data_IF_058640047066
#
_entry.id   IF_058640047066
#
_cell.length_a   1.000
_cell.length_b   1.000
_cell.length_c   1.000
_cell.angle_alpha   90.00
_cell.angle_beta   90.00
_cell.angle_gamma   90.00
#
_symmetry.space_group_name_H-M   'P 1'
#
loop_
_entity.id
_entity.type
_entity.pdbx_description
1 polymer ?
#
# COMPACT_ATOMS: atom_id res chain seq x y z
N UNK A 1 43.52 -57.56 -28.02
CA UNK A 1 42.86 -58.54 -26.73
C UNK A 1 42.06 -57.61 -26.27
N UNK A 2 40.31 -57.52 -25.57
CA UNK A 2 40.09 -57.03 -24.80
C UNK A 2 40.19 -57.37 -23.45
N UNK A 3 39.72 -55.89 -22.98
CA UNK A 3 39.13 -56.28 -21.64
C UNK A 3 38.17 -55.04 -21.17
N UNK A 4 37.11 -55.14 -21.22
CA UNK A 4 35.90 -54.40 -20.79
C UNK A 4 36.00 -54.62 -19.38
N UNK A 5 35.85 -53.16 -18.55
CA UNK A 5 35.68 -52.95 -16.76
C UNK A 5 34.13 -52.39 -17.03
N UNK A 6 33.27 -53.00 -16.52
CA UNK A 6 31.92 -52.09 -16.47
C UNK A 6 32.26 -51.54 -14.96
N UNK A 7 31.87 -49.94 -15.05
CA UNK A 7 31.61 -49.59 -13.44
C UNK A 7 30.25 -49.51 -13.28
N UNK A 8 29.58 -50.21 -12.36
CA UNK A 8 28.19 -49.79 -11.85
C UNK A 8 28.27 -48.68 -11.03
N UNK A 9 27.42 -47.46 -11.36
CA UNK A 9 27.18 -46.90 -10.15
C UNK A 9 25.73 -46.60 -9.70
N UNK A 10 26.36 -47.21 -8.48
CA UNK A 10 25.02 -47.49 -7.63
C UNK A 10 24.80 -45.42 -6.96
N UNK A 11 23.66 -45.21 -7.57
CA UNK A 11 22.48 -43.75 -7.33
C UNK A 11 21.95 -44.03 -6.06
N UNK A 12 22.94 -43.71 -5.02
CA UNK A 12 22.05 -43.77 -3.59
C UNK A 12 21.22 -41.86 -3.42
N UNK A 13 19.81 -42.78 -3.62
CA UNK A 13 18.81 -41.67 -3.58
C UNK A 13 18.74 -41.33 -2.14
N UNK A 14 19.64 -40.01 -2.03
CA UNK A 14 19.43 -39.19 -0.40
C UNK A 14 18.24 -38.62 -0.49
N UNK A 15 17.28 -38.69 0.39
CA UNK A 15 15.54 -38.37 0.72
C UNK A 15 16.16 -37.14 1.15
N UNK A 16 16.21 -35.77 1.04
CA UNK A 16 16.51 -34.88 2.15
C UNK A 16 14.97 -34.31 1.80
N UNK A 17 14.44 -34.69 3.15
CA UNK A 17 13.61 -34.42 3.91
C UNK A 17 13.46 -32.41 4.00
N UNK A 18 12.61 -31.82 3.12
CA UNK A 18 12.60 -30.53 3.43
C UNK A 18 11.63 -30.01 4.89
N UNK A 19 12.70 -29.64 5.77
CA UNK A 19 12.38 -28.40 6.54
C UNK A 19 11.60 -27.39 6.35
N UNK A 20 10.32 -28.01 5.36
CA UNK A 20 9.44 -26.77 5.65
C UNK A 20 9.95 -25.80 7.16
N UNK A 21 10.29 -24.63 5.85
CA UNK A 21 9.57 -23.37 7.34
C UNK A 21 8.43 -23.15 6.93
N UNK A 22 7.88 -23.21 8.21
CA UNK A 22 6.65 -22.38 8.79
C UNK A 22 6.80 -21.54 8.61
N UNK A 23 6.59 -20.91 7.71
CA UNK A 23 6.12 -18.91 7.91
C UNK A 23 5.38 -18.80 8.86
N UNK A 24 5.85 -18.04 10.10
CA UNK A 24 4.84 -17.55 10.62
C UNK A 24 3.34 -17.14 10.18
N UNK A 25 2.01 -17.53 10.59
CA UNK A 25 1.04 -17.25 10.29
C UNK A 25 0.49 -16.16 10.90
N UNK A 26 1.01 -15.13 10.37
CA UNK A 26 0.26 -13.80 10.71
C UNK A 26 -1.09 -13.48 11.21
N UNK A 27 -1.37 -14.12 12.58
CA UNK A 27 -2.51 -14.17 12.94
C UNK A 27 -3.25 -12.90 13.32
N UNK A 28 -3.19 -12.16 12.32
CA UNK A 28 -3.57 -10.33 12.34
C UNK A 28 -5.68 -10.99 12.56
N UNK A 29 -5.55 -11.36 13.45
CA UNK A 29 -7.07 -11.67 14.05
C UNK A 29 -8.04 -10.50 14.47
N UNK A 30 -8.60 -10.14 13.41
CA UNK A 30 -10.02 -8.92 13.65
C UNK A 30 -10.01 -8.12 13.12
N UNK A 31 -8.84 -7.88 11.97
CA UNK A 31 -9.15 -6.85 10.62
C UNK A 31 -8.52 -7.15 9.79
N UNK A 32 -8.60 -8.79 9.63
CA UNK A 32 -8.66 -9.50 8.11
C UNK A 32 -9.50 -8.94 6.95
N UNK A 33 -8.52 -8.29 6.02
CA UNK A 33 -9.41 -7.71 4.97
C UNK A 33 -10.08 -6.49 5.00
N UNK A 34 -9.78 -5.61 6.00
CA UNK A 34 -10.08 -4.14 6.36
C UNK A 34 -9.58 -2.91 5.10
N UNK A 35 -9.78 -2.75 4.20
CA UNK A 35 -9.14 -1.46 3.60
C UNK A 35 -8.92 -0.57 3.91
N UNK A 36 -7.66 -0.23 3.50
CA UNK A 36 -6.71 1.17 3.63
C UNK A 36 -7.48 2.19 3.20
N UNK A 37 -7.32 3.24 3.52
CA UNK A 37 -7.61 4.53 2.61
C UNK A 37 -6.24 5.03 3.26
N UNK A 38 -5.63 5.58 1.98
CA UNK A 38 -4.64 6.28 2.29
C UNK A 38 -4.91 7.85 1.98
N UNK A 39 -4.40 8.49 2.57
CA UNK A 39 -5.46 10.10 2.61
C UNK A 39 -4.06 10.78 2.35
N UNK A 40 -3.41 11.29 1.54
CA UNK A 40 -2.37 11.66 1.00
C UNK A 40 -2.37 13.09 0.62
N UNK A 41 -1.75 13.74 1.58
CA UNK A 41 -1.87 15.34 1.86
C UNK A 41 -2.33 16.20 2.30
N UNK A 42 -2.84 15.27 2.93
CA UNK A 42 -4.33 15.41 3.87
C UNK A 42 -3.82 16.29 4.90
N UNK A 43 -3.93 17.34 5.69
CA UNK A 43 -3.71 17.74 6.92
C UNK A 43 -5.10 17.05 8.19
N UNK A 44 -4.22 16.89 9.35
CA UNK A 44 -4.72 15.92 10.28
C UNK A 44 -6.47 16.57 10.93
N UNK A 45 -6.51 18.10 10.70
CA UNK A 45 -8.05 18.25 11.21
C UNK A 45 -9.23 17.90 10.29
N UNK A 46 -8.09 17.77 9.00
CA UNK A 46 -9.50 17.17 7.46
C UNK A 46 -9.16 15.98 7.87
N UNK A 47 -8.59 14.77 8.05
CA UNK A 47 -8.82 13.56 8.04
C UNK A 47 -9.32 13.38 9.19
N UNK A 48 -9.25 13.60 10.60
CA UNK A 48 -10.03 13.55 11.78
C UNK A 48 -11.98 14.06 11.64
N UNK A 49 -11.86 14.99 10.82
CA UNK A 49 -13.50 14.99 10.33
C UNK A 49 -13.89 14.23 9.30
N UNK A 50 -13.54 13.69 8.33
CA UNK A 50 -13.20 12.60 7.65
C UNK A 50 -13.35 10.90 7.75
N UNK A 51 -12.35 10.87 8.91
CA UNK A 51 -13.02 9.66 9.52
C UNK A 51 -14.29 9.57 10.25
N UNK A 52 -14.84 10.73 10.77
CA UNK A 52 -16.06 10.80 11.51
C UNK A 52 -17.68 10.61 10.08
N UNK A 53 -17.03 11.23 8.92
CA UNK A 53 -17.94 12.08 8.21
C UNK A 53 -18.33 11.22 6.90
N UNK A 54 -17.42 9.64 6.82
CA UNK A 54 -17.68 8.97 5.96
C UNK A 54 -16.32 7.91 5.61
N UNK A 55 -14.99 8.07 6.38
CA UNK A 55 -14.08 6.45 6.21
C UNK A 55 -14.62 5.97 7.33
N UNK A 56 -14.97 6.08 8.17
CA UNK A 56 -15.77 5.06 9.44
C UNK A 56 -17.36 4.43 8.94
N UNK A 57 -17.94 5.41 8.43
CA UNK A 57 -19.54 5.28 8.44
C UNK A 57 -19.29 4.27 6.83
N UNK A 58 -18.40 4.66 5.91
CA UNK A 58 -18.30 3.62 4.89
C UNK A 58 -17.83 2.43 4.78
N UNK A 59 -17.06 2.11 6.23
CA UNK A 59 -16.67 0.73 6.90
C UNK A 59 -14.91 0.52 6.41
N UNK A 60 -14.29 1.89 5.97
CA UNK A 60 -13.16 1.63 5.83
C UNK A 60 -12.35 1.32 7.18
N UNK A 61 -10.97 -0.07 7.45
CA UNK A 61 -10.47 -0.40 8.48
C UNK A 61 -9.25 0.74 9.31
N UNK A 62 -8.60 0.99 8.23
CA UNK A 62 -7.60 1.92 8.75
C UNK A 62 -7.72 3.27 7.38
N UNK A 63 -6.96 3.92 7.73
CA UNK A 63 -6.58 5.37 7.21
C UNK A 63 -5.30 5.45 7.36
N UNK A 64 -4.17 5.61 6.12
CA UNK A 64 -2.54 5.65 6.10
C UNK A 64 -2.59 6.87 6.33
N UNK A 65 -1.69 7.79 6.84
CA UNK A 65 -1.33 9.46 6.96
C UNK A 65 -0.02 9.01 6.72
N UNK A 66 0.58 10.65 6.07
CA UNK A 66 1.59 11.35 5.77
C UNK A 66 2.40 11.21 6.85
N UNK A 67 3.68 11.42 6.46
CA UNK A 67 4.99 11.23 7.72
C UNK A 67 4.60 12.53 9.20
N UNK A 68 4.51 11.90 10.43
CA UNK A 68 3.99 13.21 10.79
C UNK A 68 5.40 14.05 12.09
N UNK A 69 6.67 13.46 11.37
CA UNK A 69 7.68 13.63 11.56
C UNK A 69 7.86 15.34 11.16
N UNK A 70 8.78 16.24 11.90
CA UNK A 70 9.30 17.01 11.75
C UNK A 70 9.88 17.16 10.14
N UNK A 71 9.74 17.96 9.44
CA UNK A 71 10.40 17.52 8.01
C UNK A 71 11.18 19.29 7.19
N UNK A 72 12.21 18.78 6.21
CA UNK A 72 12.52 19.87 5.66
C UNK A 72 11.18 20.98 5.49
N UNK A 73 11.38 22.32 5.16
CA UNK A 73 10.41 23.52 4.64
C UNK A 73 10.56 23.50 3.46
N UNK A 74 9.06 23.44 3.07
CA UNK A 74 8.46 23.31 1.53
C UNK A 74 6.90 23.22 1.39
N UNK A 75 6.38 23.12 -0.01
CA UNK A 75 4.85 22.58 -0.31
C UNK A 75 4.84 21.82 -1.01
N UNK A 76 6.01 21.25 -1.28
CA UNK A 76 5.68 20.11 -2.38
C UNK A 76 5.50 18.92 -1.76
N UNK A 77 5.16 17.45 -2.37
CA UNK A 77 4.39 16.73 -1.63
C UNK A 77 5.81 15.87 -0.74
N UNK A 78 6.73 15.66 -1.80
CA UNK A 78 8.25 15.12 -1.47
C UNK A 78 8.98 15.61 0.17
N UNK A 79 8.89 16.93 0.44
CA UNK A 79 9.22 17.57 1.34
C UNK A 79 9.25 16.88 2.82
N UNK A 80 7.81 15.90 2.70
CA UNK A 80 7.64 15.15 4.21
C UNK A 80 8.51 13.76 4.00
N UNK A 81 8.97 13.33 3.12
CA UNK A 81 9.98 12.32 2.80
C UNK A 81 11.65 12.87 3.05
N UNK A 82 11.82 13.66 4.15
CA UNK A 82 13.25 14.38 4.40
C UNK A 82 12.77 15.03 5.50
N UNK A 83 13.16 14.21 6.85
CA UNK A 83 12.83 14.09 8.43
C UNK A 83 13.95 15.16 8.59
N UNK A 84 13.47 15.97 9.74
CA UNK A 84 14.61 16.72 10.27
C UNK A 84 15.08 16.07 11.87
N UNK A 85 13.92 16.09 12.19
CA UNK A 85 13.73 15.50 13.32
C UNK A 85 12.18 14.33 13.83
N UNK A 86 12.23 13.94 14.68
CA UNK A 86 11.22 13.40 15.40
C UNK A 86 10.34 13.77 16.30
N UNK A 87 10.25 15.00 16.09
CA UNK A 87 8.93 16.09 16.99
C UNK A 87 8.02 15.86 15.83
N UNK A 88 6.22 15.44 16.41
CA UNK A 88 5.26 15.65 15.74
C UNK A 88 5.01 17.23 15.32
N UNK A 89 5.46 17.07 14.56
CA UNK A 89 5.60 18.73 13.74
C UNK A 89 5.59 19.00 12.06
N UNK A 90 4.52 18.41 11.20
CA UNK A 90 4.87 18.76 9.93
C UNK A 90 4.12 19.77 9.40
N UNK A 91 4.48 19.67 8.69
CA UNK A 91 3.27 20.58 7.05
C UNK A 91 1.68 20.63 7.32
N UNK A 92 1.91 19.24 7.70
CA UNK A 92 0.44 18.72 8.25
C UNK A 92 -0.34 19.39 9.32
N UNK A 93 0.49 19.62 10.20
CA UNK A 93 -0.02 19.82 11.56
C UNK A 93 0.69 19.76 12.77
N UNK A 94 0.43 19.78 14.22
CA UNK A 94 1.44 19.70 15.15
C UNK A 94 0.65 18.70 16.07
N UNK A 95 1.56 18.00 16.82
CA UNK A 95 1.11 16.65 17.90
C UNK A 95 -0.09 16.77 18.69
N UNK A 96 -0.63 18.17 18.98
CA UNK A 96 -2.46 17.85 19.03
C UNK A 96 -3.35 17.70 18.44
N UNK A 97 -2.84 18.61 17.28
CA UNK A 97 -4.25 18.13 15.83
C UNK A 97 -3.48 16.69 15.68
N UNK A 98 -2.33 16.12 15.47
CA UNK A 98 -2.54 14.92 15.29
C UNK A 98 -3.09 13.70 16.10
N UNK A 99 -3.03 13.47 17.62
CA UNK A 99 -3.52 13.24 18.52
C UNK A 99 -4.98 13.43 18.64
N UNK A 100 -5.90 14.23 18.03
CA UNK A 100 -6.92 14.69 17.69
C UNK A 100 -7.69 13.93 16.93
N UNK A 101 -6.72 13.89 15.38
CA UNK A 101 -7.04 13.12 14.64
C UNK A 101 -7.33 12.19 14.83
N UNK A 102 -6.21 10.84 15.46
CA UNK A 102 -6.05 9.88 15.62
C UNK A 102 -7.62 9.18 17.01
N UNK A 103 -7.51 10.03 17.26
CA UNK A 103 -8.87 9.65 18.65
C UNK A 103 -10.42 10.27 17.60
N UNK A 104 -10.76 11.05 16.72
CA UNK A 104 -11.59 10.73 15.87
C UNK A 104 -11.83 10.03 14.80
N UNK A 105 -10.51 9.45 14.35
CA UNK A 105 -10.65 7.73 13.62
C UNK A 105 -10.91 6.73 14.39
N UNK A 106 -10.39 7.03 15.34
CA UNK A 106 -10.50 5.48 16.60
C UNK A 106 -12.10 5.82 17.30
N UNK A 107 -12.60 6.71 17.52
CA UNK A 107 -14.13 6.64 17.79
C UNK A 107 -14.83 6.22 16.59
N UNK A 108 -14.69 6.11 15.63
CA UNK A 108 -15.28 5.52 14.39
C UNK A 108 -15.33 4.25 13.77
N UNK A 109 -14.26 3.87 14.66
CA UNK A 109 -13.97 2.01 14.78
C UNK A 109 -12.79 2.06 13.88
N UNK A 110 -12.39 3.26 13.27
CA UNK A 110 -10.95 3.05 12.09
C UNK A 110 -9.86 3.43 12.93
N UNK A 111 -8.70 2.96 12.19
CA UNK A 111 -7.30 2.68 12.72
C UNK A 111 -5.96 3.34 11.96
N UNK A 112 -5.24 3.85 12.82
CA UNK A 112 -4.16 4.61 11.70
C UNK A 112 -3.11 4.21 11.80
N UNK A 113 -2.76 4.20 10.26
CA UNK A 113 -0.99 3.86 10.22
C UNK A 113 -0.56 5.50 9.64
N UNK A 114 0.89 5.74 10.23
CA UNK A 114 1.51 6.30 9.93
C UNK A 114 2.51 6.08 8.74
N UNK A 115 2.76 6.98 7.67
CA UNK A 115 3.93 7.04 7.15
C UNK A 115 4.80 7.06 7.48
N UNK A 116 6.05 6.33 7.79
CA UNK A 116 7.22 6.64 9.02
C UNK A 116 8.70 5.98 8.29
N UNK A 117 9.41 6.55 8.35
CA UNK A 117 10.44 6.95 7.59
C UNK A 117 12.13 6.64 8.99
N UNK A 118 12.86 5.33 8.76
CA UNK A 118 13.36 5.00 9.67
C UNK A 118 14.53 4.54 8.41
N UNK A 119 14.91 4.86 7.08
CA UNK A 119 15.88 4.90 6.38
C UNK A 119 17.19 6.09 6.29
N UNK A 120 16.14 7.13 6.33
CA UNK A 120 17.17 8.21 6.13
C UNK A 120 16.82 9.36 6.88
N UNK A 121 16.94 10.71 6.39
CA UNK A 121 17.22 11.76 6.75
C UNK A 121 17.11 13.02 5.53
N UNK A 122 17.19 13.83 5.59
CA UNK A 122 17.49 14.90 4.69
C UNK A 122 18.55 15.22 3.84
N UNK A 123 18.56 15.65 2.65
CA UNK A 123 18.98 15.63 1.27
C UNK A 123 19.64 17.10 0.75
N UNK A 124 18.98 17.85 1.96
CA UNK A 124 19.60 19.39 1.93
C UNK A 124 21.21 19.70 2.35
N UNK A 125 21.89 20.50 1.73
CA UNK A 125 23.72 20.15 2.10
C UNK A 125 23.90 21.41 3.19
N UNK A 126 23.69 22.02 2.93
CA UNK A 126 23.89 23.58 4.00
C UNK A 126 22.96 23.97 4.90
N UNK A 127 23.40 24.79 6.02
CA UNK A 127 22.70 24.52 7.38
C UNK A 127 21.21 25.10 7.23
N UNK A 128 20.05 24.55 7.67
CA UNK A 128 18.70 24.87 7.31
C UNK A 128 17.78 24.64 8.60
N UNK A 129 16.64 24.89 8.25
CA UNK A 129 15.73 24.67 9.51
C UNK A 129 14.54 23.26 9.43
N UNK A 130 13.93 23.29 10.22
CA UNK A 130 13.03 21.88 9.53
C UNK A 130 11.14 22.81 9.88
N UNK A 131 10.89 21.95 9.69
CA UNK A 131 9.11 22.41 9.93
C UNK A 131 8.81 22.87 11.14
N UNK A 132 9.20 22.75 12.15
CA UNK A 132 9.25 22.94 13.72
C UNK A 132 10.53 23.82 14.08
N UNK A 133 11.36 24.44 13.59
CA UNK A 133 12.75 25.33 13.43
C UNK A 133 13.90 24.55 13.73
N UNK A 134 13.57 23.56 13.78
CA UNK A 134 15.18 22.36 14.45
C UNK A 134 16.03 23.12 13.34
N UNK A 135 17.30 23.49 13.42
CA UNK A 135 18.15 24.17 12.59
C UNK A 135 19.68 22.40 12.29
N UNK A 136 19.49 22.00 11.41
CA UNK A 136 20.03 20.84 10.59
C UNK A 136 21.43 21.66 9.52
N UNK A 137 21.97 20.58 9.55
CA UNK A 137 22.48 20.30 7.91
C UNK A 137 22.72 18.37 7.32
N UNK A 138 23.47 18.42 6.20
CA UNK A 138 22.89 16.74 6.13
C UNK A 138 22.82 15.57 6.79
N UNK A 139 24.60 15.64 7.66
CA UNK A 139 24.57 14.68 8.36
C UNK A 139 24.52 15.47 9.71
N UNK A 140 24.40 16.37 10.27
CA UNK A 140 24.20 17.17 11.50
C UNK A 140 22.72 17.32 11.71
N UNK A 141 22.20 17.00 12.74
CA UNK A 141 20.72 16.70 13.57
C UNK A 141 21.27 17.07 14.80
N UNK A 142 21.36 18.60 15.33
CA UNK A 142 21.89 18.28 16.90
C UNK A 142 21.15 17.53 17.83
N UNK A 143 21.40 16.89 18.62
CA UNK A 143 20.75 16.62 19.68
C UNK A 143 20.15 14.98 18.97
N UNK A 144 20.15 15.10 18.23
CA UNK A 144 19.09 13.44 17.41
C UNK A 144 20.22 12.55 16.51
N UNK A 145 21.38 13.02 15.60
CA UNK A 145 22.30 12.61 15.17
C UNK A 145 23.48 13.56 14.62
N UNK A 146 24.43 12.49 14.42
CA UNK A 146 26.31 13.54 14.20
C UNK A 146 26.33 12.35 12.76
N UNK A 147 27.64 13.13 12.43
CA UNK A 147 28.05 11.98 11.31
C UNK A 147 28.41 10.83 10.89
N UNK A 148 28.70 10.48 12.57
CA UNK A 148 28.69 9.14 12.48
C UNK A 148 27.84 8.62 12.60
N UNK A 149 26.41 8.25 12.80
CA UNK A 149 25.47 8.07 12.66
C UNK A 149 24.69 8.09 11.09
N UNK A 150 25.59 7.86 9.92
CA UNK A 150 25.22 7.63 8.50
C UNK A 150 26.20 6.65 8.20
N UNK A 151 25.98 6.43 6.92
CA UNK A 151 26.49 5.57 6.07
C UNK A 151 27.48 6.43 5.54
N UNK A 152 28.65 6.31 5.05
CA UNK A 152 29.74 6.93 4.48
C UNK A 152 30.19 5.86 3.44
N UNK A 153 31.07 6.39 2.10
CA UNK A 153 31.93 5.99 1.78
C UNK A 153 31.80 4.03 0.96
N UNK A 154 29.72 4.16 0.42
CA UNK A 154 29.78 2.99 0.16
C UNK A 154 30.68 3.18 -1.46
N UNK A 155 31.37 3.71 -2.04
CA UNK A 155 32.28 2.99 -2.96
C UNK A 155 31.60 3.97 -4.62
N UNK A 156 30.55 4.67 -4.23
CA UNK A 156 29.93 5.15 -5.51
C UNK A 156 30.48 7.02 -5.58
N UNK A 157 29.84 7.50 -6.48
CA UNK A 157 30.43 8.79 -6.06
C UNK A 157 29.12 9.81 -5.89
N UNK A 158 29.31 10.69 -4.59
CA UNK A 158 28.86 11.18 -4.22
C UNK A 158 28.18 10.53 -3.00
N UNK A 159 28.74 9.20 -2.93
CA UNK A 159 27.52 8.50 -2.04
C UNK A 159 26.10 7.74 -2.17
N UNK A 160 26.02 8.30 -3.70
CA UNK A 160 24.58 8.04 -4.27
C UNK A 160 24.36 6.49 -4.77
N UNK A 161 23.27 6.10 -4.48
CA UNK A 161 22.87 4.62 -5.17
C UNK A 161 23.20 5.12 -6.66
N UNK A 162 23.47 4.30 -7.68
CA UNK A 162 23.92 4.41 -8.87
C UNK A 162 23.44 2.92 -9.22
N UNK A 163 23.29 1.79 -8.90
CA UNK A 163 23.22 0.00 -9.38
C UNK A 163 22.20 -0.29 -8.76
N UNK A 164 20.56 -0.03 -8.74
CA UNK A 164 19.37 -0.63 -7.80
C UNK A 164 19.30 -2.19 -7.70
N UNK A 165 20.25 -3.09 -8.92
CA UNK A 165 19.97 -4.26 -8.34
C UNK A 165 21.37 -4.76 -7.18
N UNK A 166 22.32 -3.71 -7.14
CA UNK A 166 23.03 -4.24 -6.20
C UNK A 166 22.84 -3.57 -4.55
N UNK A 167 23.09 -4.93 -3.80
CA UNK A 167 22.53 -4.96 -2.65
C UNK A 167 23.14 -4.40 -2.03
N UNK A 168 24.01 -4.12 -1.92
CA UNK A 168 25.73 -3.34 -0.71
C UNK A 168 25.18 -1.78 -0.92
N UNK A 169 25.08 -1.45 -2.79
CA UNK A 169 24.63 0.32 -2.94
C UNK A 169 23.35 0.43 -2.09
N UNK A 170 22.14 -0.58 -2.46
CA UNK A 170 20.80 0.10 -1.99
C UNK A 170 20.67 -0.06 -0.41
N UNK A 171 21.08 -0.87 0.27
CA UNK A 171 21.44 -0.80 1.67
C UNK A 171 22.87 0.06 2.50
N UNK A 172 23.92 0.71 1.96
CA UNK A 172 24.70 1.26 2.52
C UNK A 172 24.90 2.95 1.65
N UNK A 173 23.94 3.38 0.21
CA UNK A 173 24.27 4.30 -0.21
C UNK A 173 23.08 5.02 -0.19
N UNK A 174 23.15 6.32 -0.13
CA UNK A 174 21.96 7.50 -0.49
C UNK A 174 21.07 7.35 -1.22
N UNK A 175 20.02 6.61 -0.97
CA UNK A 175 19.09 6.94 -1.93
C UNK A 175 18.28 8.54 -2.23
N UNK A 176 18.93 8.76 -3.73
CA UNK A 176 18.58 10.39 -4.10
C UNK A 176 19.57 11.48 -3.39
N UNK A 177 20.47 11.24 -2.79
CA UNK A 177 21.28 11.68 -2.00
C UNK A 177 20.66 11.96 -0.42
N UNK A 178 19.61 11.75 -0.22
CA UNK A 178 19.07 11.46 1.26
C UNK A 178 19.90 10.98 2.02
N UNK A 179 20.43 11.44 3.40
CA UNK A 179 21.56 11.21 4.11
C UNK A 179 20.86 9.51 4.82
N UNK A 180 21.82 8.24 4.49
CA UNK A 180 21.58 7.39 4.62
C UNK A 180 21.91 7.10 6.07
N UNK A 181 21.01 6.50 7.23
CA UNK A 181 21.31 6.04 8.59
C UNK A 181 21.50 4.77 8.36
N UNK A 182 22.73 4.46 9.17
CA UNK A 182 23.81 3.43 9.72
C UNK A 182 22.73 2.71 10.71
N UNK A 183 21.80 2.16 10.32
CA UNK A 183 20.71 1.54 11.06
C UNK A 183 21.33 0.04 11.67
N UNK A 184 22.59 -0.68 11.75
CA UNK A 184 23.54 -1.51 12.33
C UNK A 184 23.77 -0.58 13.46
N UNK A 185 24.08 0.54 13.94
CA UNK A 185 24.00 0.96 14.90
C UNK A 185 23.06 1.31 16.42
N UNK A 186 23.49 0.53 17.43
CA UNK A 186 22.86 0.56 18.28
C UNK A 186 21.96 2.27 18.73
N UNK A 187 22.94 2.70 19.00
CA UNK A 187 22.20 4.56 18.72
C UNK A 187 21.24 4.95 17.61
N UNK A 188 21.65 4.49 16.62
CA UNK A 188 20.38 5.05 15.75
C UNK A 188 19.06 4.16 15.69
N UNK A 189 19.21 2.90 16.28
CA UNK A 189 18.29 1.76 15.99
C UNK A 189 17.22 2.52 17.58
N UNK A 190 18.15 2.75 18.83
CA UNK A 190 17.43 3.31 19.61
C UNK A 190 16.71 5.11 19.57
N UNK A 191 17.42 5.57 18.77
CA UNK A 191 16.70 6.74 18.48
C UNK A 191 15.05 6.16 17.46
N UNK A 192 15.39 5.72 15.78
CA UNK A 192 14.23 4.83 15.71
C UNK A 192 13.10 4.46 16.59
N UNK A 193 13.49 3.35 17.41
CA UNK A 193 12.63 2.75 18.64
C UNK A 193 11.90 3.78 19.51
N UNK A 194 12.51 4.63 19.37
CA UNK A 194 11.48 5.86 20.32
C UNK A 194 10.64 6.61 19.60
N UNK A 195 11.46 6.95 18.28
CA UNK A 195 10.30 7.47 17.55
C UNK A 195 8.81 6.56 17.25
N UNK A 196 8.77 5.17 17.04
CA UNK A 196 8.03 4.15 16.77
C UNK A 196 6.87 4.50 18.22
N UNK A 197 7.68 3.99 19.85
CA UNK A 197 7.13 4.02 20.50
C UNK A 197 6.74 5.59 20.80
N UNK A 198 6.89 6.65 20.40
CA UNK A 198 6.43 7.99 20.67
C UNK A 198 4.69 8.31 19.47
N UNK A 199 4.74 7.64 18.61
CA UNK A 199 3.71 7.35 17.47
C UNK A 199 2.62 6.12 18.08
N UNK A 200 2.90 5.14 18.93
CA UNK A 200 2.09 4.56 19.05
C UNK A 200 2.03 4.91 20.63
N UNK A 201 2.40 5.57 21.16
CA UNK A 201 1.73 6.69 22.33
C UNK A 201 0.78 7.54 22.30
N UNK A 202 0.59 7.99 20.71
CA UNK A 202 -0.29 8.80 20.46
C UNK A 202 -1.32 7.89 19.84
N UNK A 203 -1.33 6.58 19.74
CA UNK A 203 -2.15 5.95 19.15
C UNK A 203 -2.30 5.30 18.00
N UNK A 204 -1.35 5.41 17.08
CA UNK A 204 -1.06 4.66 16.18
C UNK A 204 -0.95 3.49 16.32
N UNK A 205 -1.64 2.55 15.20
CA UNK A 205 -1.79 1.87 15.14
C UNK A 205 -1.42 0.59 13.98
N UNK A 206 -0.47 1.02 13.04
CA UNK A 206 0.34 0.38 12.51
C UNK A 206 1.59 1.40 11.67
N UNK A 207 2.18 0.93 11.39
CA UNK A 207 3.32 2.00 10.33
C UNK A 207 3.54 1.16 8.86
N UNK A 208 3.42 2.28 7.98
CA UNK A 208 4.22 1.68 6.60
C UNK A 208 5.78 2.53 6.87
N UNK A 209 6.57 1.34 6.62
CA UNK A 209 7.82 1.65 6.54
C UNK A 209 8.36 1.86 5.34
N UNK A 210 8.51 3.45 5.06
CA UNK A 210 9.22 3.92 3.78
C UNK A 210 10.20 3.31 3.51
N UNK A 211 10.67 3.41 1.92
CA UNK A 211 11.81 2.92 1.58
C UNK A 211 12.64 1.65 2.85
N UNK A 212 11.63 0.52 2.72
CA UNK A 212 11.91 -0.44 3.65
C UNK A 212 13.43 -0.96 2.73
N UNK A 213 13.37 -1.09 1.35
CA UNK A 213 14.25 -2.09 0.45
C UNK A 213 15.74 -1.55 1.17
N UNK A 214 15.84 -0.40 1.43
CA UNK A 214 16.90 0.00 2.01
C UNK A 214 17.51 -0.23 3.35
N UNK A 215 16.72 -0.52 4.04
CA UNK A 215 16.91 -1.27 5.28
C UNK A 215 17.48 -2.60 5.27
N UNK A 216 18.15 -3.24 5.94
CA UNK A 216 18.44 -4.80 6.14
C UNK A 216 17.27 -5.35 6.81
N UNK A 217 16.40 -6.43 5.95
CA UNK A 217 15.49 -7.20 6.79
C UNK A 217 15.57 -7.54 8.49
N UNK A 218 16.77 -7.78 8.62
CA UNK A 218 17.04 -8.07 9.74
C UNK A 218 17.44 -6.76 11.04
N UNK A 219 17.93 -5.52 10.39
CA UNK A 219 18.20 -4.66 11.18
C UNK A 219 16.34 -3.91 11.17
N UNK A 220 15.60 -3.94 9.97
CA UNK A 220 14.56 -3.79 10.21
C UNK A 220 13.90 -3.98 11.52
N UNK A 221 13.78 -5.74 11.53
CA UNK A 221 13.66 -6.83 12.29
C UNK A 221 14.06 -6.13 13.89
N UNK A 222 15.59 -5.70 13.92
CA UNK A 222 15.54 -5.53 15.74
C UNK A 222 15.40 -3.93 16.12
N UNK A 223 14.78 -3.22 15.22
CA UNK A 223 13.94 -2.00 16.02
C UNK A 223 12.57 -2.59 16.00
N UNK A 224 11.67 -3.00 15.30
CA UNK A 224 10.67 -3.72 15.28
C UNK A 224 10.41 -4.13 16.52
N UNK A 225 11.26 -5.16 16.98
CA UNK A 225 11.35 -5.75 18.36
C UNK A 225 11.17 -5.31 19.37
N UNK A 226 11.44 -4.30 19.38
CA UNK A 226 11.30 -3.36 20.59
C UNK A 226 10.09 -2.15 20.71
N UNK A 227 9.25 -2.52 19.80
CA UNK A 227 8.22 -2.09 19.48
C UNK A 227 6.62 -2.37 20.31
N UNK A 228 6.33 -2.08 21.19
CA UNK A 228 5.53 -2.52 21.62
C UNK A 228 4.20 -2.98 20.85
N UNK A 229 3.65 -4.21 20.69
CA UNK A 229 2.44 -4.78 19.72
C UNK A 229 3.34 -5.64 18.92
N UNK A 230 4.75 -5.67 18.12
CA UNK A 230 5.11 -5.97 16.77
C UNK A 230 4.67 -7.15 16.44
N UNK A 231 5.22 -8.07 17.76
CA UNK A 231 4.53 -9.61 17.69
C UNK A 231 3.56 -10.01 18.36
N UNK A 232 2.16 -9.25 18.11
CA UNK A 232 1.11 -9.49 18.71
C UNK A 232 0.27 -8.77 17.07
N UNK A 233 -1.17 -8.95 17.69
CA UNK A 233 -2.26 -8.18 16.71
C UNK A 233 -2.04 -7.39 16.88
N UNK A 234 -1.55 -6.72 17.29
CA UNK A 234 -1.93 -4.95 18.46
C UNK A 234 -1.27 -3.89 17.39
N UNK A 235 0.03 -4.12 16.45
CA UNK A 235 0.85 -3.23 15.82
C UNK A 235 0.47 -4.12 14.30
N UNK A 236 -0.10 -3.10 13.28
CA UNK A 236 0.04 -3.65 11.73
C UNK A 236 1.62 -3.21 11.13
N UNK A 237 2.13 -3.61 10.72
CA UNK A 237 3.23 -3.31 9.50
C UNK A 237 3.12 -3.55 7.93
N UNK A 238 2.95 -2.28 7.34
CA UNK A 238 3.50 -2.77 5.94
C UNK A 238 4.60 -1.57 5.50
N UNK A 239 5.42 -2.68 3.94
CA UNK A 239 6.28 -2.18 3.99
C UNK A 239 6.70 -2.27 2.32
N UNK A 240 7.12 -0.97 2.04
CA UNK A 240 7.89 -0.45 0.96
C UNK A 240 8.87 -1.23 0.36
N UNK A 241 8.72 -2.18 -0.12
CA UNK A 241 10.04 -2.44 -0.87
C UNK A 241 9.90 -2.66 -2.34
N UNK A 242 10.13 -1.61 -2.96
CA UNK A 242 9.66 -0.98 -4.62
C UNK A 242 10.41 -2.47 -5.50
N UNK A 243 9.83 -3.34 -6.10
CA UNK A 243 10.39 -3.64 -6.92
C UNK A 243 10.35 -5.60 -5.78
N UNK A 244 11.22 -5.84 -6.13
CA UNK A 244 11.59 -7.13 -5.25
C UNK A 244 11.06 -8.37 -5.28
N UNK A 245 9.99 -8.62 -6.46
CA UNK A 245 9.57 -10.22 -6.71
C UNK A 245 10.42 -10.33 -8.39
N UNK A 246 11.08 -9.19 -8.72
CA UNK A 246 11.57 -10.14 -10.13
C UNK A 246 12.77 -10.69 -9.70
N UNK A 247 12.65 -11.69 -10.92
CA UNK A 247 13.98 -12.89 -10.98
C UNK A 247 15.12 -12.00 -11.26
N UNK A 248 16.61 -12.57 -10.28
CA UNK A 248 17.67 -11.43 -10.56
C UNK A 248 17.68 -10.34 -9.49
N UNK A 249 17.07 -9.86 -8.85
CA UNK A 249 16.78 -8.08 -7.95
C UNK A 249 17.65 -9.17 -7.08
N UNK A 250 18.65 -8.40 -6.30
CA UNK A 250 19.37 -9.04 -5.27
C UNK A 250 18.41 -8.91 -3.68
N UNK A 251 17.82 -7.53 -3.41
CA UNK A 251 17.15 -7.51 -2.18
C UNK A 251 15.68 -7.98 -2.63
N UNK A 252 15.31 -8.79 -1.90
CA UNK A 252 14.21 -9.34 -2.35
C UNK A 252 12.68 -9.02 -1.75
N UNK A 253 11.38 -8.82 -1.92
CA UNK A 253 10.42 -8.85 -0.59
C UNK A 253 10.04 -9.52 0.31
N UNK A 254 10.10 -10.92 -0.45
CA UNK A 254 9.56 -11.90 0.58
C UNK A 254 11.10 -11.70 1.37
N UNK A 255 11.74 -11.70 2.13
CA UNK A 255 12.75 -11.46 2.75
C UNK A 255 12.37 -10.82 4.02
N UNK A 256 11.18 -9.69 3.81
CA UNK A 256 10.79 -8.72 4.78
C UNK A 256 9.08 -9.40 5.16
N UNK A 257 9.10 -10.56 5.09
CA UNK A 257 7.75 -10.69 5.10
C UNK A 257 7.54 -11.34 6.84
N UNK A 258 8.39 -11.65 7.10
CA UNK A 258 8.78 -11.42 9.39
C UNK A 258 9.09 -10.53 9.54
N UNK A 259 8.48 -9.14 8.84
CA UNK A 259 8.35 -7.98 9.58
C UNK A 259 6.64 -7.45 9.53
N UNK A 260 5.96 -8.34 8.36
CA UNK A 260 4.50 -7.52 7.78
C UNK A 260 4.28 -7.70 6.75
N UNK A 261 3.76 -7.21 6.33
CA UNK A 261 3.31 -6.92 5.12
C UNK A 261 3.84 -6.16 4.21
N UNK A 262 3.85 -6.47 2.60
CA UNK A 262 4.56 -6.10 1.88
C UNK A 262 3.84 -5.17 0.86
N UNK A 263 4.23 -4.25 0.22
CA UNK A 263 3.62 -3.61 -1.21
C UNK A 263 3.85 -4.42 -2.28
N UNK A 264 3.23 -4.71 -3.25
CA UNK A 264 2.90 -6.00 -4.54
C UNK A 264 2.88 -4.79 -5.73
N UNK A 265 3.89 -4.26 -5.86
CA UNK A 265 3.92 -2.98 -7.21
C UNK A 265 3.67 -3.43 -8.52
N UNK A 266 4.19 -4.92 -8.60
CA UNK A 266 3.36 -5.68 -9.78
C UNK A 266 2.47 -5.49 -10.37
N UNK A 267 1.28 -5.65 -8.66
CA UNK A 267 -0.12 -5.88 -8.83
C UNK A 267 -0.97 -4.69 -9.46
N UNK A 268 -0.30 -3.62 -9.67
CA UNK A 268 -0.47 -2.20 -10.38
C UNK A 268 -0.06 -1.89 -10.98
N UNK A 269 1.22 -2.43 -11.54
CA UNK A 269 1.17 -3.08 -12.97
C UNK A 269 0.57 -4.12 -14.01
N UNK A 270 0.11 -4.93 -13.52
CA UNK A 270 -1.00 -5.92 -14.01
C UNK A 270 -2.21 -5.60 -14.22
N UNK A 271 -2.70 -4.67 -13.28
CA UNK A 271 -3.63 -3.67 -13.37
C UNK A 271 -4.11 -2.86 -14.70
N UNK A 272 -2.96 -1.99 -14.41
CA UNK A 272 -2.94 -0.93 -15.50
C UNK A 272 -2.77 -1.91 -17.10
N UNK A 273 -2.24 -3.08 -17.16
CA UNK A 273 -1.85 -3.93 -18.78
C UNK A 273 -3.39 -4.43 -18.82
N UNK A 274 -3.83 -5.29 -17.95
CA UNK A 274 -4.74 -5.83 -17.65
C UNK A 274 -6.02 -4.67 -18.68
N UNK A 275 -6.00 -3.66 -17.73
CA UNK A 275 -8.16 -2.55 -18.49
C UNK A 275 -7.11 -1.82 -19.28
N UNK A 276 -5.86 -1.62 -19.37
CA UNK A 276 -5.83 -0.51 -21.06
C UNK A 276 -5.26 -1.72 -21.73
N UNK A 277 -4.72 -2.71 -21.91
CA UNK A 277 -4.34 -3.34 -23.67
C UNK A 277 -4.52 -4.65 -23.74
N UNK A 278 -3.92 -5.34 -22.17
CA UNK A 278 -4.29 -6.79 -22.19
C UNK A 278 -5.35 -7.77 -22.13
N UNK A 279 -6.68 -7.26 -21.76
CA UNK A 279 -7.63 -7.86 -21.15
C UNK A 279 -8.16 -8.40 -20.10
N UNK A 280 -9.30 -7.69 -19.55
CA UNK A 280 -9.50 -7.99 -17.78
C UNK A 280 -9.35 -10.06 -17.59
N UNK A 281 -10.12 -10.23 -18.52
CA UNK A 281 -10.19 -11.99 -18.90
C UNK A 281 -8.70 -12.73 -18.02
N UNK A 282 -7.64 -11.85 -18.11
CA UNK A 282 -6.07 -12.63 -17.82
C UNK A 282 -6.25 -12.41 -16.13
N UNK A 283 -6.84 -11.95 -15.70
CA UNK A 283 -6.87 -11.17 -14.13
C UNK A 283 -7.18 -12.17 -12.98
N UNK A 284 -7.71 -13.61 -14.08
CA UNK A 284 -8.35 -14.66 -12.90
C UNK A 284 -7.43 -15.20 -12.06
N UNK A 285 -6.18 -15.33 -12.08
CA UNK A 285 -5.20 -16.03 -11.38
C UNK A 285 -4.43 -15.07 -10.60
N UNK A 286 -4.41 -14.15 -10.69
CA UNK A 286 -3.46 -13.34 -9.74
C UNK A 286 -2.23 -13.83 -8.68
N UNK A 287 -3.25 -14.68 -8.19
CA UNK A 287 -2.35 -15.56 -6.84
C UNK A 287 -1.38 -16.42 -7.20
N UNK A 288 -1.68 -16.80 -8.94
CA UNK A 288 -0.41 -17.82 -8.88
C UNK A 288 0.63 -17.25 -9.75
N UNK A 289 0.87 -15.81 -9.99
CA UNK A 289 1.80 -15.30 -10.02
C UNK A 289 3.11 -15.52 -9.74
N UNK A 290 2.94 -15.82 -8.40
CA UNK A 290 4.38 -15.78 -7.47
C UNK A 290 4.78 -14.60 -7.07
N UNK A 291 3.91 -13.71 -6.87
CA UNK A 291 4.71 -12.79 -6.38
C UNK A 291 4.82 -12.87 -4.83
N UNK A 292 3.93 -12.04 -3.75
CA UNK A 292 4.14 -12.17 -2.45
C UNK A 292 2.95 -12.68 -1.72
N UNK A 293 2.96 -13.86 -1.25
CA UNK A 293 1.68 -14.66 -0.58
C UNK A 293 0.42 -13.80 -0.34
N UNK A 294 -0.54 -13.46 -0.95
CA UNK A 294 -2.27 -13.12 -0.50
C UNK A 294 -2.18 -12.80 0.66
N UNK A 295 -1.68 -13.43 2.29
CA UNK A 295 -1.68 -12.81 3.20
C UNK A 295 -0.75 -11.89 3.84
N UNK A 296 0.08 -11.10 3.10
CA UNK A 296 1.18 -10.67 3.83
C UNK A 296 1.47 -9.79 2.42
N UNK A 297 0.25 -9.38 1.06
CA UNK A 297 0.06 -8.83 0.52
C UNK A 297 -0.29 -7.60 0.58
N UNK A 298 0.03 -6.50 0.62
CA UNK A 298 -0.23 -4.75 0.57
C UNK A 298 -0.56 -4.53 -0.86
N UNK A 299 -1.61 -4.51 -1.67
CA UNK A 299 -1.84 -4.38 -3.19
C UNK A 299 -2.84 -2.77 -3.39
N UNK A 300 -2.47 -1.99 -4.13
CA UNK A 300 -3.21 -0.73 -4.92
C UNK A 300 -3.38 -0.55 -6.30
N UNK A 301 -4.27 -0.05 -6.87
CA UNK A 301 -4.45 -0.03 -8.04
C UNK A 301 -3.12 1.30 -8.68
N UNK A 302 -3.17 2.17 -7.48
CA UNK A 302 -2.14 3.11 -7.86
C UNK A 302 -1.90 3.72 -6.03
N UNK A 303 -0.27 3.90 -5.52
CA UNK A 303 -0.08 4.51 -4.62
C UNK A 303 0.42 6.27 -5.32
N UNK A 304 1.05 6.86 -4.12
CA UNK A 304 1.14 8.36 -3.82
C UNK A 304 2.20 8.68 -5.72
N UNK A 305 3.27 7.64 -5.39
CA UNK A 305 4.25 7.67 -6.49
C UNK A 305 3.76 7.14 -7.92
N UNK A 306 3.18 6.00 -7.78
CA UNK A 306 2.69 5.76 -9.21
C UNK A 306 1.40 6.46 -9.80
N UNK A 307 1.05 7.25 -8.84
CA UNK A 307 -0.18 8.36 -9.62
C UNK A 307 1.33 9.62 -10.23
N UNK A 308 2.13 9.55 -9.80
CA UNK A 308 2.76 10.69 -10.48
C UNK A 308 3.98 9.93 -11.63
N UNK A 309 3.96 8.97 -11.56
CA UNK A 309 5.18 8.24 -12.17
C UNK A 309 4.39 7.66 -14.08
N UNK A 310 3.34 7.97 -13.91
CA UNK A 310 2.04 7.39 -14.84
C UNK A 310 2.49 5.67 -14.65
N UNK A 311 3.31 5.08 -13.71
CA UNK A 311 2.86 3.51 -13.85
C UNK A 311 1.65 2.98 -13.25
N UNK A 312 0.88 3.75 -13.01
CA UNK A 312 -0.45 2.70 -12.82
C UNK A 312 -1.65 3.69 -13.75
N UNK A 313 -2.56 2.80 -13.26
CA UNK A 313 -4.26 3.68 -13.38
C UNK A 313 -4.17 4.55 -12.89
N UNK A 314 -4.71 6.17 -12.99
CA UNK A 314 -4.93 7.28 -12.06
C UNK A 314 -6.60 7.45 -12.42
N UNK A 315 -6.88 8.70 -11.93
CA UNK A 315 -8.19 9.13 -12.11
C UNK A 315 -8.19 9.59 -13.38
N UNK A 316 -7.09 10.27 -13.85
CA UNK A 316 -6.97 10.48 -15.59
C UNK A 316 -6.77 9.57 -16.59
N UNK A 317 -6.91 8.21 -16.38
CA UNK A 317 -6.89 7.28 -17.17
C UNK A 317 -8.16 7.16 -17.94
N UNK A 318 -8.13 6.54 -19.44
CA UNK A 318 -8.78 7.04 -20.35
C UNK A 318 -10.09 5.60 -19.65
N UNK A 319 -11.25 6.22 -20.36
CA UNK A 319 -12.57 4.87 -20.15
C UNK A 319 -12.71 4.56 -19.17
N UNK A 320 -12.78 5.60 -17.95
CA UNK A 320 -13.27 4.80 -16.94
C UNK A 320 -12.41 3.37 -16.27
N UNK A 321 -11.49 3.19 -16.32
CA UNK A 321 -10.06 1.79 -16.51
C UNK A 321 -9.82 2.25 -14.58
N UNK A 322 -9.43 3.69 -14.57
CA UNK A 322 -9.12 3.75 -13.01
C UNK A 322 -10.66 3.33 -11.97
N UNK A 323 -11.11 3.47 -12.30
CA UNK A 323 -13.03 3.08 -11.29
C UNK A 323 -12.81 1.81 -11.23
N UNK A 324 -13.06 0.81 -12.44
CA UNK A 324 -12.99 -0.25 -12.70
C UNK A 324 -11.97 -1.37 -12.38
N UNK A 325 -10.92 -0.57 -12.37
CA UNK A 325 -9.28 -1.55 -11.91
C UNK A 325 -9.70 -1.52 -10.04
N UNK A 326 -10.28 -0.07 -9.98
CA UNK A 326 -10.80 -0.22 -8.20
C UNK A 326 -11.89 -0.88 -7.73
N UNK A 327 -12.84 -1.02 -8.67
CA UNK A 327 -13.64 -2.15 -8.27
C UNK A 327 -13.67 -3.25 -8.16
N UNK A 328 -12.48 -4.18 -9.16
CA UNK A 328 -11.81 -5.55 -9.32
C UNK A 328 -10.87 -5.72 -8.40
N UNK A 329 -10.05 -4.71 -7.81
CA UNK A 329 -9.45 -5.23 -6.84
C UNK A 329 -10.03 -4.72 -5.41
N UNK A 330 -11.09 -4.49 -5.31
CA UNK A 330 -11.94 -4.36 -4.29
C UNK A 330 -12.51 -5.36 -3.34
N UNK A 331 -13.11 -6.41 -5.32
CA UNK A 331 -13.77 -7.62 -5.34
C UNK A 331 -12.85 -8.64 -5.18
N UNK A 332 -11.82 -8.29 -5.81
CA UNK A 332 -10.76 -9.95 -5.93
C UNK A 332 -10.50 -10.17 -4.83
N UNK A 333 -9.75 -11.70 -4.22
CA UNK A 333 -9.76 -11.53 -2.96
C UNK A 333 -8.05 -11.79 -2.56
N UNK A 334 -7.10 -11.44 -3.62
CA UNK A 334 -6.04 -10.82 -3.07
C UNK A 334 -5.35 -9.76 -1.88
N UNK A 335 -4.34 -9.67 -1.34
CA UNK A 335 -3.84 -8.99 -0.54
C UNK A 335 -4.81 -8.27 0.26
N UNK A 336 -4.30 -7.45 0.65
CA UNK A 336 -5.06 -6.30 1.36
C UNK A 336 -4.83 -5.44 0.64
N UNK A 337 -6.08 -4.30 0.76
CA UNK A 337 -5.88 -3.62 -0.81
C UNK A 337 -6.33 -1.76 -0.05
N UNK A 338 -5.02 -1.21 -0.51
CA UNK A 338 -5.22 0.33 0.01
C UNK A 338 -5.75 0.70 -1.12
N UNK A 339 -6.66 1.93 -0.88
CA UNK A 339 -7.13 3.23 -1.94
C UNK A 339 -6.35 4.24 -1.73
N UNK A 340 -6.31 5.29 -3.32
CA UNK A 340 -5.33 6.57 -2.72
C UNK A 340 -6.48 7.67 -2.28
N UNK A 341 -6.62 8.39 -2.12
CA UNK A 341 -7.34 9.73 -1.97
C UNK A 341 -6.72 10.70 -2.37
N UNK A 342 -6.35 11.38 -3.36
CA UNK A 342 -5.16 12.26 -3.37
C UNK A 342 -5.84 13.74 -4.36
N UNK A 343 -5.16 14.33 -4.62
CA UNK A 343 -5.25 15.72 -5.13
C UNK A 343 -4.57 15.59 -6.58
N UNK A 344 -5.70 16.52 -7.57
CA UNK A 344 -5.22 16.35 -8.97
C UNK A 344 -3.86 17.80 -9.00
N UNK A 345 -2.38 16.76 -9.50
CA UNK A 345 -1.47 17.93 -9.48
C UNK A 345 -1.41 18.45 -10.90
N UNK A 346 -2.20 17.96 -11.78
CA UNK A 346 -1.79 18.34 -13.14
C UNK A 346 -1.27 17.73 -13.77
N UNK A 347 -1.02 17.27 -15.02
CA UNK A 347 -0.34 16.52 -15.87
C UNK A 347 1.28 17.18 -16.11
N UNK A 348 1.20 18.10 -15.80
CA UNK A 348 2.88 18.54 -16.29
C UNK A 348 3.94 18.95 -15.07
N UNK A 349 3.35 19.11 -13.97
CA UNK A 349 3.83 19.53 -12.52
C UNK A 349 3.65 18.15 -11.64
N UNK A 350 4.30 16.96 -11.38
CA UNK A 350 4.24 16.15 -10.62
C UNK A 350 4.87 16.11 -9.17
N UNK A 351 5.53 17.48 -9.06
CA UNK A 351 6.20 18.18 -7.59
C UNK A 351 5.34 18.19 -6.57
N UNK A 352 4.34 19.60 -7.32
CA UNK A 352 3.59 20.65 -6.63
C UNK A 352 3.14 19.37 -5.41
N UNK A 353 2.22 20.63 -4.12
CA UNK A 353 2.06 19.77 -3.34
C UNK A 353 0.44 20.49 -2.99
N UNK A 354 0.03 19.86 -2.29
CA UNK A 354 -1.65 19.82 -2.09
C UNK A 354 -2.37 21.01 -2.02
N UNK A 355 -3.07 21.52 -2.74
CA UNK A 355 -4.56 22.85 -2.77
C UNK A 355 -4.53 22.74 -1.40
N UNK A 356 -4.93 24.26 -0.89
CA UNK A 356 -5.02 25.05 0.17
C UNK A 356 -4.43 24.68 1.85
N UNK A 357 -2.82 24.06 1.31
CA UNK A 357 -1.45 23.34 1.76
C UNK A 357 -2.18 22.22 2.85
N UNK A 358 -2.84 21.61 2.27
CA UNK A 358 -3.72 20.21 3.16
C UNK A 358 -4.80 20.36 3.20
N UNK A 359 -5.61 21.26 3.36
CA UNK A 359 -6.60 21.46 4.24
C UNK A 359 -7.88 20.94 3.08
N UNK A 360 -8.06 19.69 3.29
CA UNK A 360 -9.24 19.04 2.16
C UNK A 360 -10.65 19.32 2.60
N UNK A 361 -11.01 19.41 1.68
CA UNK A 361 -12.89 19.53 1.64
C UNK A 361 -13.25 18.59 0.76
N UNK A 362 -14.34 17.45 0.49
CA UNK A 362 -14.69 16.75 0.34
C UNK A 362 -16.47 16.80 0.30
N UNK A 363 -16.96 17.39 -1.06
CA UNK A 363 -18.27 17.69 -1.19
C UNK A 363 -19.11 16.50 -2.54
N UNK A 364 -19.99 15.76 -1.77
CA UNK A 364 -20.52 15.11 -2.22
C UNK A 364 -20.36 13.79 -2.22
N UNK A 365 -20.23 13.03 -3.94
CA UNK A 365 -19.82 12.21 -4.23
C UNK A 365 -18.19 12.24 -4.70
N UNK A 366 -17.63 13.29 -4.52
CA UNK A 366 -16.12 13.09 -5.22
C UNK A 366 -15.59 13.47 -6.49
N UNK A 367 -16.69 12.97 -7.34
CA UNK A 367 -16.30 13.08 -8.73
C UNK A 367 -16.32 14.62 -9.68
N UNK A 368 -16.54 15.65 -8.76
CA UNK A 368 -16.76 16.82 -8.88
C UNK A 368 -15.53 17.59 -8.47
N UNK A 369 -14.30 17.53 -9.35
CA UNK A 369 -13.00 17.84 -9.09
C UNK A 369 -12.96 19.51 -8.89
N UNK A 370 -14.07 20.34 -9.15
CA UNK A 370 -13.77 22.11 -9.32
C UNK A 370 -14.72 21.91 -8.24
N UNK A 371 -15.67 21.35 -8.07
CA UNK A 371 -16.22 21.82 -6.36
C UNK A 371 -15.63 21.07 -5.42
N UNK A 372 -14.91 20.06 -5.41
CA UNK A 372 -13.64 19.71 -4.79
C UNK A 372 -11.97 20.82 -4.53
N UNK A 373 -12.08 21.72 -5.51
CA UNK A 373 -10.89 22.45 -5.28
C UNK A 373 -9.69 21.85 -5.52
N UNK A 374 -9.70 21.06 -6.74
CA UNK A 374 -8.36 20.28 -6.60
C UNK A 374 -8.55 18.72 -6.01
N UNK A 375 -9.01 18.37 -4.89
CA UNK A 375 -8.99 17.04 -4.21
C UNK A 375 -9.93 16.32 -5.00
N UNK A 376 -9.32 14.80 -5.44
CA UNK A 376 -10.02 13.42 -5.85
C UNK A 376 -11.03 13.15 -5.66
N UNK A 377 -10.74 13.07 -3.93
CA UNK A 377 -11.49 12.50 -3.11
C UNK A 377 -12.34 10.80 -3.30
N UNK A 378 -10.98 10.39 -3.64
CA UNK A 378 -11.80 8.71 -4.23
C UNK A 378 -12.28 7.96 -3.86
N UNK A 379 -12.11 7.97 -2.28
CA UNK A 379 -12.69 7.36 -1.17
C UNK A 379 -14.16 7.48 -0.75
N UNK A 380 -14.71 9.20 -1.43
CA UNK A 380 -15.91 9.03 -1.54
C UNK A 380 -16.63 8.62 -3.04
N UNK A 381 -15.48 8.28 -3.84
CA UNK A 381 -16.92 7.56 -4.55
C UNK A 381 -17.34 6.88 -4.66
N UNK A 382 -19.02 6.84 -5.20
CA UNK A 382 -19.90 5.66 -5.22
C UNK A 382 -19.48 4.35 -5.55
N UNK A 383 -18.63 4.13 -6.17
CA UNK A 383 -17.69 2.72 -6.30
C UNK A 383 -16.65 2.25 -5.33
N UNK A 384 -16.21 3.33 -4.79
CA UNK A 384 -15.47 2.75 -4.28
C UNK A 384 -15.75 2.80 -2.68
N UNK A 385 -16.64 3.70 -2.20
CA UNK A 385 -17.29 3.43 -0.74
C UNK A 385 -18.55 2.50 -1.01
N UNK A 386 -18.61 1.83 -2.32
CA UNK A 386 -19.94 0.98 -2.07
C UNK A 386 -18.88 -0.75 -2.43
N UNK A 387 -17.82 -0.61 -2.68
CA UNK A 387 -16.86 -1.86 -2.88
C UNK A 387 -16.29 -1.87 -1.79
N UNK A 388 -16.03 -0.92 -1.17
CA UNK A 388 -15.28 -0.93 0.61
C UNK A 388 -16.47 -1.85 1.20
N UNK A 389 -17.44 -1.42 1.17
CA UNK A 389 -18.76 -2.33 1.93
C UNK A 389 -19.21 -3.84 1.01
N UNK A 390 -18.91 -3.63 0.22
CA UNK A 390 -19.10 -5.17 -0.61
C UNK A 390 -17.26 -5.98 0.03
N UNK A 391 -16.39 -5.63 -0.19
CA UNK A 391 -15.24 -6.19 0.63
C UNK A 391 -15.40 -6.92 1.91
N UNK A 392 -15.86 -5.84 2.89
CA UNK A 392 -16.59 -6.28 3.93
C UNK A 392 -17.52 -7.50 4.26
N UNK A 393 -18.39 -7.14 3.46
CA UNK A 393 -19.20 -8.14 3.56
C UNK A 393 -19.18 -9.63 3.15
N UNK A 394 -18.03 -9.55 1.95
CA UNK A 394 -17.70 -10.88 1.55
C UNK A 394 -15.90 -11.24 2.23
N UNK A 395 -15.29 -10.61 2.72
CA UNK A 395 -14.40 -11.36 3.90
C UNK A 395 -13.59 -12.08 3.10
N UNK A 396 -13.62 -13.63 3.85
CA UNK A 396 -12.86 -14.43 3.82
C UNK A 396 -13.03 -15.49 2.55
N UNK A 397 -14.77 -15.15 2.01
CA UNK A 397 -15.07 -16.01 0.91
C UNK A 397 -14.14 -16.40 -0.36
N UNK A 398 -14.00 -17.43 -1.27
CA UNK A 398 -13.61 -17.74 -1.77
C UNK A 398 -13.75 -17.16 -3.11
N UNK A 399 -12.87 -16.86 -4.24
CA UNK A 399 -13.32 -16.73 -5.92
C UNK A 399 -14.31 -18.61 -6.30
N UNK A 400 -14.83 -17.87 -6.64
CA UNK A 400 -16.18 -18.65 -7.69
C UNK A 400 -16.41 -18.45 -8.59
N UNK A 401 -17.00 -19.19 -9.46
CA UNK A 401 -18.11 -19.27 -10.73
C UNK A 401 -17.44 -18.05 -11.92
N UNK A 402 -16.07 -18.21 -11.80
CA UNK A 402 -15.37 -16.79 -12.73
C UNK A 402 -15.56 -17.19 -14.16
N UNK A 403 -16.49 -16.23 -14.86
CA UNK A 403 -16.80 -16.72 -16.50
C UNK A 403 -16.49 -14.79 -17.01
N UNK A 404 -15.59 -15.31 -17.84
CA UNK A 404 -14.77 -14.56 -18.89
C UNK A 404 -15.36 -14.97 -20.41
N UNK A 405 -16.83 -14.49 -20.99
CA UNK A 405 -16.91 -14.77 -22.46
C UNK A 405 -16.27 -14.17 -23.15
N UNK A 406 -15.99 -13.11 -22.87
CA UNK A 406 -14.68 -12.02 -24.02
C UNK A 406 -13.57 -11.24 -23.12
N UNK A 407 -12.45 -11.15 -23.39
CA UNK A 407 -11.11 -10.73 -22.44
C UNK A 407 -11.94 -9.24 -21.91
N UNK A 408 -12.81 -8.61 -22.40
CA UNK A 408 -13.03 -7.46 -21.80
C UNK A 408 -14.13 -7.62 -20.89
N UNK A 409 -14.36 -8.57 -20.32
CA UNK A 409 -15.94 -8.81 -19.71
C UNK A 409 -15.67 -9.99 -19.04
N UNK A 410 -15.84 -9.73 -17.44
CA UNK A 410 -15.56 -10.72 -16.48
C UNK A 410 -16.98 -10.46 -15.31
N UNK A 411 -16.91 -11.79 -14.70
CA UNK A 411 -18.10 -12.00 -13.78
C UNK A 411 -17.19 -12.61 -12.81
N UNK A 412 -17.40 -13.08 -11.40
CA UNK A 412 -17.48 -14.08 -10.69
C UNK A 412 -18.22 -13.71 -9.26
N UNK A 413 -18.10 -14.77 -8.85
CA UNK A 413 -18.50 -14.45 -7.00
C UNK A 413 -17.42 -14.42 -6.14
N UNK A 414 -17.86 -14.29 -4.89
CA UNK A 414 -17.53 -14.23 -3.61
C UNK A 414 -18.20 -15.09 -2.68
N UNK A 415 -17.71 -16.43 -3.06
CA UNK A 415 -18.41 -17.54 -2.07
C UNK A 415 -20.29 -17.55 -2.48
N UNK A 416 -21.37 -17.65 -1.84
CA UNK A 416 -22.56 -17.07 -1.76
C UNK A 416 -22.88 -15.77 -1.03
N UNK A 417 -21.80 -14.83 -0.88
CA UNK A 417 -21.84 -13.46 -0.01
C UNK A 417 -21.97 -12.73 -1.15
N UNK A 418 -21.07 -12.63 -2.30
CA UNK A 418 -21.28 -11.49 -3.20
C UNK A 418 -20.91 -12.12 -5.05
N UNK A 419 -21.55 -11.19 -5.74
CA UNK A 419 -20.84 -11.19 -6.82
C UNK A 419 -20.63 -10.17 -7.78
N UNK A 420 -19.75 -10.26 -8.63
CA UNK A 420 -19.34 -8.87 -9.48
C UNK A 420 -19.00 -9.20 -10.58
N UNK A 421 -19.76 -8.05 -11.63
CA UNK A 421 -19.68 -8.19 -13.07
C UNK A 421 -19.02 -6.98 -13.24
N UNK A 422 -17.96 -7.00 -14.16
CA UNK A 422 -17.18 -5.84 -15.06
C UNK A 422 -17.01 -6.22 -16.60
N UNK A 423 -17.31 -4.89 -17.30
CA UNK A 423 -17.40 -4.56 -19.09
C UNK A 423 -16.85 -3.66 -18.82
N UNK A 424 -15.37 -3.94 -19.10
CA UNK A 424 -14.43 -3.05 -20.02
C UNK A 424 -13.99 -2.46 -21.61
N UNK A 425 -15.45 -2.67 -22.10
CA UNK A 425 -15.47 -3.03 -22.99
C UNK A 425 -16.47 -1.40 -23.61
N UNK A 426 -16.40 -0.99 -24.72
CA UNK A 426 -17.41 0.30 -24.93
C UNK A 426 -18.31 -0.31 -25.35
N UNK A 427 -19.53 -1.60 -25.78
CA UNK A 427 -19.88 -2.04 -25.76
C UNK A 427 -20.72 -2.42 -24.80
N UNK A 428 -22.24 -2.26 -24.80
CA UNK A 428 -23.35 -3.21 -23.53
C UNK A 428 -23.04 -4.63 -23.39
N UNK A 429 -23.27 -5.44 -22.37
CA UNK A 429 -22.86 -6.51 -22.30
C UNK A 429 -24.43 -7.05 -21.31
N UNK A 430 -25.34 -7.99 -22.70
CA UNK A 430 -26.65 -8.57 -21.71
C UNK A 430 -25.78 -10.40 -21.62
N UNK A 431 -26.15 -10.32 -20.53
CA UNK A 431 -25.72 -11.69 -20.35
C UNK A 431 -26.33 -12.43 -18.90
N UNK A 432 -26.60 -13.66 -18.77
CA UNK A 432 -27.18 -14.56 -18.05
C UNK A 432 -25.64 -15.51 -17.50
N UNK A 433 -26.13 -15.09 -16.27
CA UNK A 433 -24.45 -15.31 -15.42
C UNK A 433 -24.56 -15.82 -13.93
N UNK A 434 -23.88 -17.03 -13.99
CA UNK A 434 -23.91 -18.12 -12.72
C UNK A 434 -23.56 -17.00 -11.21
N UNK A 435 -24.21 -16.62 -10.48
CA UNK A 435 -24.09 -15.96 -8.86
C UNK A 435 -23.78 -16.32 -7.94
N UNK A 436 -24.23 -17.78 -7.56
CA UNK A 436 -23.76 -18.41 -6.38
C UNK A 436 -24.59 -17.56 -5.03
N UNK A 437 -25.32 -16.62 -5.42
CA UNK A 437 -26.28 -15.83 -4.39
C UNK A 437 -27.03 -16.50 -3.96
N UNK A 438 -27.97 -16.53 -2.53
CA UNK A 438 -28.89 -17.51 -2.13
C UNK A 438 -30.29 -16.84 -3.37
N UNK A 439 -31.00 -17.55 -3.49
CA UNK A 439 -32.43 -17.46 -4.33
C UNK A 439 -33.15 -16.23 -3.33
N UNK A 440 -33.62 -15.22 -4.16
CA UNK A 440 -34.61 -14.50 -3.11
C UNK A 440 -34.49 -12.96 -2.61
N UNK A 441 -32.50 -12.55 -2.88
CA UNK A 441 -32.72 -11.48 -2.21
C UNK A 441 -31.79 -10.67 -3.27
N UNK A 442 -32.11 -11.11 -4.65
CA UNK A 442 -32.08 -10.58 -6.09
C UNK A 442 -32.82 -10.99 -7.06
N UNK A 443 -33.42 -10.72 -8.00
CA UNK A 443 -34.03 -11.67 -8.95
C UNK A 443 -32.87 -12.80 -9.33
N UNK A 444 -32.63 -13.49 -8.50
CA UNK A 444 -31.94 -14.81 -9.16
C UNK A 444 -32.81 -15.68 -9.81
N UNK A 445 -32.89 -16.07 -10.79
CA UNK A 445 -33.55 -17.24 -11.20
C UNK A 445 -34.02 -18.60 -10.28
N UNK A 446 -34.49 -19.39 -10.87
CA UNK A 446 -34.63 -20.58 -10.30
C UNK A 446 -33.34 -21.33 -9.80
N UNK A 447 -32.63 -21.22 -11.08
CA UNK A 447 -31.11 -22.10 -11.73
C UNK A 447 -30.04 -20.98 -10.75
N UNK A 448 -30.40 -20.40 -10.27
CA UNK A 448 -29.23 -19.27 -9.53
C UNK A 448 -28.39 -18.59 -10.31
N UNK A 449 -29.03 -18.18 -11.75
CA UNK A 449 -28.77 -17.60 -12.81
C UNK A 449 -29.17 -16.23 -12.46
N UNK A 450 -28.39 -15.15 -13.28
CA UNK A 450 -29.49 -13.53 -12.58
C UNK A 450 -28.77 -13.31 -14.46
N UNK A 451 -29.71 -12.04 -15.10
CA UNK A 451 -29.83 -11.71 -16.37
C UNK A 451 -29.85 -10.79 -16.23
N UNK A 452 -28.84 -9.84 -16.95
CA UNK A 452 -28.64 -8.64 -16.48
C UNK A 452 -27.63 -8.03 -17.72
N UNK A 453 -28.26 -6.38 -17.62
CA UNK A 453 -27.64 -5.52 -18.77
C UNK A 453 -26.20 -5.15 -17.88
N UNK A 454 -25.46 -4.82 -18.88
CA UNK A 454 -24.53 -3.85 -18.01
C UNK A 454 -23.57 -2.95 -19.21
N UNK A 455 -23.83 -1.61 -19.08
CA UNK A 455 -23.32 -0.45 -19.94
C UNK A 455 -21.70 -0.82 -20.08
N UNK A 456 -21.16 -0.57 -21.62
CA UNK A 456 -19.67 -0.31 -21.91
C UNK A 456 -19.43 0.33 -20.43
N UNK A 457 -17.91 0.38 -20.25
CA UNK A 457 -17.04 1.15 -19.33
C UNK A 457 -18.03 0.91 -18.01
N UNK A 458 -18.54 0.18 -17.15
CA UNK A 458 -19.36 -0.06 -16.20
C UNK A 458 -19.03 -1.35 -15.60
N UNK A 459 -19.28 -1.40 -14.13
CA UNK A 459 -19.19 -2.81 -13.06
C UNK A 459 -20.36 -2.38 -12.31
N UNK A 460 -21.25 -3.68 -12.09
CA UNK A 460 -22.21 -3.59 -10.50
C UNK A 460 -21.64 -5.12 -9.52
N UNK A 461 -21.44 -4.21 -8.03
CA UNK A 461 -21.17 -4.99 -7.08
C UNK A 461 -22.67 -5.61 -6.55
N UNK A 462 -22.64 -6.49 -6.06
CA UNK A 462 -23.85 -6.93 -5.44
C UNK A 462 -23.24 -7.51 -4.29
N UNK A 463 -23.98 -7.64 -2.81
CA UNK A 463 -23.48 -8.48 -1.87
C UNK A 463 -24.98 -8.44 -1.03
N UNK A 464 -24.88 -9.94 -0.17
CA UNK A 464 -25.75 -10.33 0.61
C UNK A 464 -25.65 -9.37 2.17
N UNK A 465 -26.41 -8.35 2.72
CA UNK A 465 -26.09 -8.28 4.15
C UNK A 465 -26.58 -9.37 5.15
N UNK A 466 -25.46 -9.39 5.76
CA UNK A 466 -25.69 -10.17 7.20
C UNK A 466 -26.97 -9.40 7.60
N UNK A 467 -27.89 -9.81 8.05
CA UNK A 467 -29.08 -9.20 8.86
C UNK A 467 -29.33 -9.83 10.30
#
# INVERSE_FOLDING_TARGET
MNWHTLYSLVFAAVSLKSNGIIAPSSTHSGVENAVIIQMFQWDWDSIGEECTDLIGPAGYGFVQVNPPAEHIQGLDWWTDYQPVSYNIASKHGNRTQFKWMVDKCHATGVKVITDTLFNHMSAVQGPSTGTAGSAFTKHDYPGLYSYDDFHHNCGTPNNIIIDFNNRYQLQNCELLGLADLDTRSDYVQARLVEYANDLRSLGADGFRIDAAKHIPANELEAILLQVPGFRSTSLYITQEVFGGTQPGEEVRATEYLGNGDVHVFEYANEIKAAFISGGIASLKDLDSRGWIPSASANVFVVNHDGERLDKSLTAHSPSNTYTLGLVFSLAYPYGRVSVLSSYDSGIEDHDVGPPDGGRAKCIGTGQDTDANRGWLCQHRWTAVAGMTRFRNAVRSTQLENWQSPQRDRIAFSRGNAGFVVINNSDSPWNATLITGLPKGRVEVGADGNVTIEIHGRSAIGIHVRET
#
